data_IF_193540481570
#
_entry.id   IF_193540481570
#
_cell.length_a   1.000
_cell.length_b   1.000
_cell.length_c   1.000
_cell.angle_alpha   90.00
_cell.angle_beta   90.00
_cell.angle_gamma   90.00
#
_symmetry.space_group_name_H-M   'P 1'
#
loop_
_entity.id
_entity.type
_entity.pdbx_description
1 polymer ?
#
# COMPACT_ATOMS: atom_id res chain seq x y z
N UNK A 1 -25.85 45.05 -23.85
CA UNK A 1 -26.27 44.06 -22.49
C UNK A 1 -25.84 42.72 -22.83
N UNK A 2 -24.82 42.35 -22.03
CA UNK A 2 -23.59 41.41 -21.81
C UNK A 2 -24.41 39.91 -21.55
N UNK A 3 -23.82 38.87 -22.25
CA UNK A 3 -23.91 37.70 -22.06
C UNK A 3 -22.76 37.47 -21.03
N UNK A 4 -23.45 36.58 -19.55
CA UNK A 4 -23.09 36.13 -18.85
C UNK A 4 -23.18 34.27 -19.15
N UNK A 5 -21.60 34.03 -19.05
CA UNK A 5 -21.37 32.77 -19.04
C UNK A 5 -21.17 32.35 -17.82
N UNK A 6 -22.01 30.96 -17.20
CA UNK A 6 -21.68 30.05 -16.39
C UNK A 6 -20.75 29.06 -16.19
N UNK A 7 -19.62 29.07 -15.55
CA UNK A 7 -19.08 27.71 -15.31
C UNK A 7 -19.13 26.39 -15.02
N UNK A 8 -18.60 26.17 -16.00
CA UNK A 8 -18.95 24.30 -16.24
C UNK A 8 -18.00 23.74 -15.22
N UNK A 9 -18.87 22.93 -14.56
CA UNK A 9 -17.68 21.94 -13.83
C UNK A 9 -17.74 20.58 -14.14
N UNK A 10 -15.94 20.33 -13.94
CA UNK A 10 -15.52 19.08 -14.46
C UNK A 10 -15.97 17.71 -13.87
N UNK A 11 -16.34 17.78 -13.27
CA UNK A 11 -16.79 16.57 -12.95
C UNK A 11 -18.39 15.66 -12.97
N UNK A 12 -18.84 16.50 -14.38
CA UNK A 12 -20.67 15.92 -14.52
C UNK A 12 -20.59 15.22 -15.41
N UNK A 13 -19.90 14.95 -16.10
CA UNK A 13 -19.70 13.42 -17.20
C UNK A 13 -19.13 12.38 -16.97
N UNK A 14 -19.68 11.16 -17.11
CA UNK A 14 -18.95 9.89 -17.44
C UNK A 14 -18.74 9.17 -16.05
N UNK A 15 -20.12 9.02 -15.55
CA UNK A 15 -20.24 7.62 -14.53
C UNK A 15 -21.77 6.66 -15.03
N UNK A 16 -21.57 5.74 -16.05
CA UNK A 16 -22.59 5.02 -16.48
C UNK A 16 -22.21 3.56 -15.43
N UNK A 17 -22.93 3.87 -14.87
CA UNK A 17 -22.92 2.82 -13.41
C UNK A 17 -24.53 1.61 -13.83
N UNK A 18 -24.29 0.81 -14.41
CA UNK A 18 -25.00 -0.58 -14.43
C UNK A 18 -26.33 0.07 -13.79
N UNK A 19 -27.57 -0.19 -14.55
CA UNK A 19 -28.63 -0.15 -14.08
C UNK A 19 -29.31 -1.70 -14.13
N UNK A 20 -29.51 -2.10 -13.37
CA UNK A 20 -29.78 -3.77 -13.54
C UNK A 20 -31.75 -3.28 -13.58
N UNK A 21 -31.61 -4.17 -15.04
CA UNK A 21 -33.79 -4.71 -15.53
C UNK A 21 -33.55 -6.16 -15.89
N UNK A 22 -34.26 -6.32 -15.00
CA UNK A 22 -35.02 -7.60 -15.25
C UNK A 22 -36.03 -7.14 -15.96
N UNK A 23 -36.15 -8.11 -17.45
CA UNK A 23 -37.52 -8.13 -18.05
C UNK A 23 -37.55 -9.36 -18.73
N UNK A 24 -39.00 -9.77 -18.43
CA UNK A 24 -39.98 -11.40 -18.38
C UNK A 24 -39.98 -12.19 -19.58
N UNK A 25 -40.04 -13.38 -19.52
CA UNK A 25 -40.43 -14.34 -20.93
C UNK A 25 -41.69 -13.87 -21.52
N UNK A 26 -41.39 -14.05 -23.08
CA UNK A 26 -42.54 -13.99 -24.07
C UNK A 26 -41.97 -14.42 -25.35
N UNK A 27 -42.46 -15.66 -26.00
CA UNK A 27 -42.24 -16.00 -27.30
C UNK A 27 -42.78 -15.43 -28.44
N UNK A 28 -41.71 -15.60 -29.39
CA UNK A 28 -41.75 -15.86 -31.00
C UNK A 28 -40.82 -16.32 -32.10
N UNK A 29 -40.96 -17.23 -32.37
CA UNK A 29 -39.67 -17.93 -33.31
C UNK A 29 -39.25 -17.15 -34.30
N UNK A 30 -37.86 -17.59 -34.32
CA UNK A 30 -37.40 -17.82 -35.91
C UNK A 30 -37.89 -19.45 -36.81
N UNK A 31 -37.81 -18.68 -38.33
CA UNK A 31 -38.39 -20.16 -39.02
C UNK A 31 -37.30 -20.89 -39.59
N UNK A 32 -36.89 -22.14 -38.83
CA UNK A 32 -36.94 -23.42 -39.80
C UNK A 32 -35.87 -23.10 -40.92
N UNK A 33 -34.96 -23.74 -40.50
CA UNK A 33 -33.61 -24.55 -41.94
C UNK A 33 -33.74 -25.71 -41.14
N UNK A 34 -33.52 -26.47 -42.19
CA UNK A 34 -34.06 -27.81 -42.51
C UNK A 34 -32.86 -28.30 -42.07
N UNK A 35 -32.12 -29.57 -40.95
CA UNK A 35 -31.15 -30.55 -41.14
C UNK A 35 -31.56 -32.29 -42.11
N UNK A 36 -30.73 -32.04 -42.61
CA UNK A 36 -30.63 -33.17 -43.21
C UNK A 36 -29.49 -34.49 -42.09
N UNK A 37 -29.85 -35.74 -41.94
CA UNK A 37 -28.65 -36.58 -41.47
C UNK A 37 -28.43 -37.03 -42.44
N UNK A 38 -27.18 -38.15 -42.81
CA UNK A 38 -26.37 -38.73 -43.71
C UNK A 38 -25.79 -38.77 -44.20
N UNK A 39 -24.43 -39.26 -44.60
CA UNK A 39 -23.96 -40.82 -44.62
C UNK A 39 -22.94 -40.86 -44.42
N UNK A 40 -22.24 -42.17 -43.97
CA UNK A 40 -21.13 -42.83 -43.86
C UNK A 40 -20.14 -42.89 -45.35
N UNK A 41 -19.60 -41.39 -45.70
CA UNK A 41 -18.77 -41.69 -46.68
C UNK A 41 -16.89 -41.73 -46.81
N UNK A 42 -16.30 -42.95 -46.14
CA UNK A 42 -14.59 -42.51 -46.47
C UNK A 42 -14.74 -42.16 -47.71
N UNK A 43 -14.16 -40.87 -48.39
CA UNK A 43 -13.75 -40.59 -49.16
C UNK A 43 -12.06 -40.26 -48.96
N UNK A 44 -10.96 -40.77 -49.32
CA UNK A 44 -10.11 -40.09 -48.81
C UNK A 44 -9.74 -38.96 -50.21
N UNK A 45 -9.66 -38.08 -49.32
CA UNK A 45 -9.18 -36.48 -49.89
C UNK A 45 -7.97 -36.07 -49.80
N UNK A 46 -6.85 -36.35 -50.01
CA UNK A 46 -5.36 -36.15 -49.26
C UNK A 46 -5.08 -34.74 -50.33
N UNK A 47 -5.52 -33.70 -49.45
CA UNK A 47 -4.71 -32.57 -49.68
C UNK A 47 -4.85 -31.27 -48.22
N UNK A 48 -3.49 -31.08 -47.99
CA UNK A 48 -3.42 -29.75 -47.35
C UNK A 48 -4.00 -29.79 -45.78
N UNK A 49 -3.52 -30.30 -44.69
CA UNK A 49 -3.76 -30.20 -43.56
C UNK A 49 -2.32 -29.01 -43.16
N UNK A 50 -1.75 -27.94 -43.43
CA UNK A 50 -0.77 -28.05 -42.97
C UNK A 50 -1.13 -26.22 -42.94
N UNK A 51 -1.92 -25.41 -43.34
CA UNK A 51 -1.86 -24.01 -43.16
C UNK A 51 -2.85 -23.79 -42.17
N UNK A 52 -3.10 -24.66 -41.25
CA UNK A 52 -4.17 -23.99 -39.99
C UNK A 52 -3.03 -24.28 -38.97
N UNK A 53 -1.72 -25.08 -39.13
CA UNK A 53 -1.15 -25.10 -38.14
C UNK A 53 -0.27 -24.17 -37.75
N UNK A 54 0.18 -23.40 -39.08
CA UNK A 54 1.00 -22.48 -38.89
C UNK A 54 0.71 -20.92 -38.71
N UNK A 55 -0.77 -20.71 -38.81
CA UNK A 55 -1.33 -19.15 -38.57
C UNK A 55 -1.56 -19.65 -37.12
N UNK A 56 -1.82 -20.77 -36.15
CA UNK A 56 -1.94 -20.84 -34.76
C UNK A 56 -0.66 -21.08 -34.15
N UNK A 57 0.51 -21.38 -34.57
CA UNK A 57 1.69 -21.60 -33.70
C UNK A 57 1.87 -19.99 -33.93
N UNK A 58 1.95 -19.22 -35.02
CA UNK A 58 2.42 -17.99 -34.82
C UNK A 58 1.13 -16.98 -34.04
N UNK A 59 0.02 -17.23 -33.86
CA UNK A 59 -0.95 -16.83 -32.66
C UNK A 59 -0.52 -16.91 -31.67
N UNK A 60 0.03 -18.32 -31.05
CA UNK A 60 0.66 -18.50 -29.72
C UNK A 60 2.15 -17.74 -29.54
N UNK A 61 2.69 -17.14 -30.57
CA UNK A 61 3.76 -16.77 -29.97
C UNK A 61 3.78 -15.21 -30.06
N UNK A 62 2.57 -14.41 -30.84
CA UNK A 62 2.19 -13.45 -30.84
C UNK A 62 1.98 -13.31 -29.48
N UNK A 63 0.95 -14.13 -28.94
CA UNK A 63 0.27 -13.54 -27.36
C UNK A 63 1.29 -14.01 -26.51
N UNK A 64 2.60 -14.85 -26.66
CA UNK A 64 3.73 -15.14 -25.73
C UNK A 64 4.17 -13.31 -25.58
N UNK A 65 4.62 -12.67 -27.32
CA UNK A 65 5.50 -11.64 -26.60
C UNK A 65 4.57 -10.74 -25.79
N UNK A 66 3.45 -10.68 -26.09
CA UNK A 66 2.49 -9.47 -25.74
C UNK A 66 2.31 -9.74 -24.59
N UNK A 67 2.82 -11.08 -23.74
CA UNK A 67 2.53 -11.38 -21.96
C UNK A 67 3.65 -10.70 -21.54
N UNK A 68 4.74 -11.06 -22.38
CA UNK A 68 5.98 -10.73 -21.37
C UNK A 68 6.46 -9.07 -21.44
N UNK A 69 5.71 -8.41 -22.64
CA UNK A 69 5.80 -7.24 -22.62
C UNK A 69 5.20 -6.46 -21.81
N UNK A 70 3.73 -6.84 -21.48
CA UNK A 70 2.58 -6.20 -20.50
C UNK A 70 3.17 -6.76 -19.01
N UNK A 71 4.31 -7.90 -18.55
CA UNK A 71 4.90 -7.96 -17.48
C UNK A 71 5.75 -7.07 -17.19
N UNK A 72 6.83 -6.90 -17.88
CA UNK A 72 7.91 -5.92 -18.06
C UNK A 72 7.28 -4.76 -17.75
N UNK A 73 5.69 -4.21 -18.78
CA UNK A 73 5.28 -3.05 -18.29
C UNK A 73 4.66 -2.94 -16.95
N UNK A 74 4.64 -3.62 -16.63
CA UNK A 74 3.96 -3.61 -15.12
C UNK A 74 5.12 -4.01 -14.28
N UNK A 75 6.12 -4.41 -14.27
CA UNK A 75 7.47 -4.67 -13.22
C UNK A 75 7.97 -2.77 -13.54
N UNK A 76 8.28 -2.10 -14.34
CA UNK A 76 8.16 -1.08 -14.85
C UNK A 76 7.72 0.09 -14.01
N UNK A 77 6.05 -0.08 -14.20
CA UNK A 77 5.21 0.82 -13.22
C UNK A 77 5.57 0.32 -12.03
N UNK A 78 5.47 -1.17 -11.68
CA UNK A 78 5.73 -1.04 -9.61
C UNK A 78 7.01 0.10 -9.35
N UNK A 79 8.13 -0.42 -10.06
CA UNK A 79 9.18 -0.16 -9.52
C UNK A 79 9.22 1.67 -9.44
N UNK A 80 8.35 2.81 -10.20
CA UNK A 80 8.12 3.89 -10.38
C UNK A 80 7.34 3.99 -8.95
N UNK A 81 6.02 3.53 -8.96
CA UNK A 81 5.14 3.32 -7.57
C UNK A 81 5.87 3.01 -6.57
N UNK A 82 7.05 2.57 -6.40
CA UNK A 82 8.13 2.06 -5.29
C UNK A 82 9.31 3.14 -5.37
N UNK A 83 9.56 4.15 -6.08
CA UNK A 83 9.83 5.44 -5.51
C UNK A 83 9.46 6.63 -5.31
N UNK A 84 8.02 6.85 -5.77
CA UNK A 84 7.08 7.71 -5.88
C UNK A 84 7.05 7.68 -3.98
N UNK A 85 6.56 5.72 -4.09
CA UNK A 85 5.87 5.60 -2.38
C UNK A 85 6.89 5.82 -1.59
N UNK A 86 8.40 5.60 -1.70
CA UNK A 86 9.65 5.70 -0.56
C UNK A 86 9.70 7.16 -0.68
N UNK A 87 9.51 7.94 -1.40
CA UNK A 87 9.75 10.12 -1.43
C UNK A 87 8.94 10.16 -0.64
N UNK A 88 7.45 9.83 -1.02
CA UNK A 88 6.21 10.45 -0.04
C UNK A 88 6.62 9.35 1.73
N UNK A 89 7.34 8.49 1.86
CA UNK A 89 7.78 8.16 3.14
C UNK A 89 8.54 8.86 3.59
N UNK A 90 9.47 9.28 2.71
CA UNK A 90 10.30 10.67 3.46
C UNK A 90 10.02 11.99 3.82
N UNK A 91 8.92 12.41 2.87
CA UNK A 91 8.23 13.16 3.24
C UNK A 91 7.51 13.46 4.12
N UNK A 92 6.93 12.65 4.62
CA UNK A 92 5.61 12.21 5.64
C UNK A 92 6.49 12.00 6.80
N UNK A 93 7.61 11.13 7.22
CA UNK A 93 8.68 11.16 8.21
C UNK A 93 9.05 13.00 8.50
N UNK A 94 9.42 13.43 7.71
CA UNK A 94 9.27 14.77 7.90
C UNK A 94 8.56 15.78 8.56
N UNK A 95 7.58 15.49 7.85
CA UNK A 95 6.17 16.32 8.16
C UNK A 95 5.88 15.71 9.94
N UNK A 96 5.92 14.67 10.04
CA UNK A 96 5.70 13.78 11.58
C UNK A 96 6.46 14.43 12.43
N UNK A 97 7.88 14.63 12.16
CA UNK A 97 8.85 15.38 12.72
C UNK A 97 8.61 16.80 13.36
N UNK A 98 8.10 17.69 11.93
CA UNK A 98 7.48 19.00 12.07
C UNK A 98 6.00 19.35 13.03
N UNK A 99 5.39 18.66 12.91
CA UNK A 99 4.10 18.63 13.62
C UNK A 99 4.63 18.18 14.92
N UNK A 100 5.46 17.23 15.46
CA UNK A 100 5.53 17.13 17.27
C UNK A 100 6.88 18.16 17.33
N UNK A 101 7.59 18.99 16.55
CA UNK A 101 8.43 20.74 16.90
C UNK A 101 7.14 21.33 17.02
N UNK A 102 5.86 21.56 16.36
CA UNK A 102 5.30 22.41 15.99
C UNK A 102 3.92 22.49 18.15
N UNK A 103 4.19 21.07 18.79
CA UNK A 103 3.57 20.96 19.70
C UNK A 103 4.23 20.79 20.74
N UNK A 104 5.62 20.61 20.62
CA UNK A 104 6.74 21.74 21.57
C UNK A 104 6.18 22.73 21.63
N UNK A 105 6.17 23.48 20.45
CA UNK A 105 6.37 24.83 20.65
C UNK A 105 5.24 25.76 20.83
N UNK A 106 3.69 24.74 21.54
CA UNK A 106 2.46 25.15 21.82
C UNK A 106 2.89 24.91 23.16
N UNK A 107 3.70 23.58 24.02
CA UNK A 107 3.20 23.54 24.84
C UNK A 107 4.05 24.53 25.60
N UNK A 108 5.69 25.16 25.18
CA UNK A 108 6.29 26.44 25.83
C UNK A 108 5.50 27.51 25.63
N UNK A 109 4.58 27.63 24.85
CA UNK A 109 3.92 29.02 24.47
C UNK A 109 3.51 28.99 25.85
N UNK A 110 2.65 27.93 26.07
CA UNK A 110 1.27 27.76 27.14
C UNK A 110 2.14 27.90 28.55
N UNK A 111 2.97 27.36 28.37
CA UNK A 111 3.97 28.20 29.75
C UNK A 111 4.57 29.80 30.19
N UNK A 112 4.78 30.03 29.16
CA UNK A 112 5.09 31.43 28.18
C UNK A 112 3.61 32.53 28.85
N UNK A 113 2.44 32.00 28.82
CA UNK A 113 1.36 32.49 28.38
C UNK A 113 1.03 32.43 30.41
N UNK A 114 1.18 31.17 31.18
CA UNK A 114 1.16 31.02 32.82
C UNK A 114 2.32 32.05 33.20
N UNK A 115 3.38 32.02 32.72
CA UNK A 115 4.41 34.04 33.85
C UNK A 115 3.75 34.84 32.86
N UNK A 116 3.63 35.71 31.73
CA UNK A 116 2.63 36.35 31.89
C UNK A 116 1.54 36.98 32.27
N UNK A 117 0.64 35.65 32.83
CA UNK A 117 -0.20 36.05 33.71
C UNK A 117 0.17 36.57 35.08
N UNK A 118 0.91 35.64 35.51
CA UNK A 118 1.20 35.93 36.80
C UNK A 118 1.85 37.82 36.90
N UNK A 119 3.06 38.08 35.87
CA UNK A 119 3.19 39.46 35.64
C UNK A 119 2.11 40.27 35.58
N UNK A 120 1.08 40.38 34.99
CA UNK A 120 -0.04 40.99 34.55
C UNK A 120 -0.69 40.63 36.15
N UNK A 121 -0.63 39.98 36.43
CA UNK A 121 -1.65 39.69 38.17
C UNK A 121 -0.89 40.79 39.22
N UNK A 122 0.87 40.67 38.81
CA UNK A 122 1.81 41.41 40.32
C UNK A 122 1.42 42.79 39.57
N UNK A 123 1.60 44.11 38.44
CA UNK A 123 1.48 44.78 37.97
C UNK A 123 -0.24 45.05 38.36
N UNK A 124 -1.22 44.33 38.32
CA UNK A 124 -2.49 45.04 39.07
C UNK A 124 -2.22 44.91 40.40
N UNK A 125 -1.37 44.66 41.38
CA UNK A 125 -1.35 44.51 42.57
C UNK A 125 -0.31 45.72 43.09
N UNK A 126 0.48 46.28 42.49
CA UNK A 126 0.73 46.73 42.81
C UNK A 126 0.78 48.55 43.19
N UNK A 127 -0.86 49.15 43.03
CA UNK A 127 -1.55 50.00 43.45
C UNK A 127 -2.28 50.05 44.53
N UNK A 128 -2.11 48.88 45.12
CA UNK A 128 -2.91 48.56 46.41
C UNK A 128 -2.54 47.72 47.71
N UNK A 129 -1.86 47.74 48.01
CA UNK A 129 -0.71 48.12 49.52
C UNK A 129 -0.36 46.47 49.87
N UNK A 130 0.85 47.03 50.78
CA UNK A 130 2.04 46.29 51.39
C UNK A 130 1.88 44.71 51.46
N UNK A 131 2.71 43.69 51.57
CA UNK A 131 3.53 42.56 51.62
C UNK A 131 2.32 41.67 51.70
N UNK A 132 3.12 40.59 51.13
CA UNK A 132 2.94 39.31 51.20
C UNK A 132 3.91 38.85 50.87
N UNK A 133 4.56 38.67 51.89
CA UNK A 133 5.90 37.81 52.15
C UNK A 133 5.46 36.23 52.98
N UNK A 134 6.04 35.43 52.17
CA UNK A 134 5.46 33.68 52.93
C UNK A 134 4.84 33.50 52.10
N UNK A 135 4.90 32.48 50.81
CA UNK A 135 4.36 31.18 50.87
C UNK A 135 5.22 30.55 50.14
N UNK A 136 6.11 29.30 50.12
CA UNK A 136 6.52 27.96 49.98
C UNK A 136 6.71 27.68 48.61
N UNK A 137 7.91 27.10 47.86
CA UNK A 137 7.95 26.28 47.07
C UNK A 137 7.36 24.88 46.81
N UNK A 138 6.79 24.96 45.90
CA UNK A 138 6.04 23.46 45.45
C UNK A 138 7.61 22.53 45.21
N UNK A 139 7.48 21.28 45.83
CA UNK A 139 8.67 20.41 45.28
C UNK A 139 8.78 19.93 43.78
N UNK A 140 9.74 19.31 43.03
CA UNK A 140 9.44 18.90 42.10
C UNK A 140 9.33 18.03 42.03
N UNK A 141 8.39 17.35 40.85
CA UNK A 141 8.18 15.52 40.28
C UNK A 141 8.54 15.60 39.47
N UNK A 142 9.70 14.82 39.31
CA UNK A 142 10.25 14.43 37.88
C UNK A 142 8.94 13.20 37.44
N UNK A 143 8.53 13.83 36.32
CA UNK A 143 7.71 13.32 34.93
C UNK A 143 9.01 12.37 34.16
N UNK A 144 8.86 10.51 35.05
CA UNK A 144 9.88 9.86 33.90
C UNK A 144 8.76 10.07 32.40
N UNK A 145 9.17 10.28 31.28
CA UNK A 145 8.95 10.25 30.25
C UNK A 145 9.70 8.96 29.68
N UNK A 146 8.52 7.84 29.45
CA UNK A 146 8.94 6.42 28.68
C UNK A 146 8.99 7.08 27.11
N UNK A 147 10.63 6.55 26.58
CA UNK A 147 10.89 6.33 25.52
C UNK A 147 9.74 5.55 24.35
N UNK A 148 8.97 6.38 23.88
CA UNK A 148 8.13 5.69 22.96
C UNK A 148 8.78 5.12 21.85
N UNK A 149 9.07 3.87 21.20
CA UNK A 149 10.13 3.73 20.62
C UNK A 149 9.90 3.72 19.50
N UNK A 150 11.04 3.81 18.48
CA UNK A 150 10.66 3.85 16.86
C UNK A 150 9.77 3.49 16.14
N UNK A 151 8.74 4.71 15.12
CA UNK A 151 7.99 4.15 14.54
C UNK A 151 8.39 3.07 13.70
N UNK A 152 7.62 1.88 13.53
CA UNK A 152 7.98 0.74 12.44
C UNK A 152 8.36 1.52 11.21
N UNK A 153 8.03 2.79 10.70
CA UNK A 153 8.83 3.39 9.29
C UNK A 153 10.22 3.32 9.53
N UNK A 154 10.41 4.33 10.93
CA UNK A 154 12.22 4.49 11.53
C UNK A 154 12.71 3.10 10.99
N UNK A 155 12.07 1.89 11.52
CA UNK A 155 13.00 0.56 11.07
C UNK A 155 12.80 -0.19 10.11
N UNK A 156 11.93 0.75 9.04
CA UNK A 156 11.86 -0.04 7.87
C UNK A 156 12.98 0.71 6.33
N UNK A 157 12.92 2.01 7.33
CA UNK A 157 13.65 3.26 6.70
C UNK A 157 15.13 2.75 6.60
N UNK A 158 15.24 2.57 8.23
CA UNK A 158 16.51 2.23 8.72
C UNK A 158 17.46 1.68 8.52
N UNK A 159 16.54 0.49 8.46
CA UNK A 159 16.79 -1.21 7.96
C UNK A 159 17.86 -1.31 6.28
N UNK A 160 17.92 -0.08 5.84
CA UNK A 160 18.36 -0.35 4.76
C UNK A 160 19.99 0.54 5.21
N UNK A 161 20.24 0.70 5.72
CA UNK A 161 21.62 1.31 6.39
C UNK A 161 22.77 0.69 6.88
N UNK A 162 22.31 -0.67 7.61
CA UNK A 162 22.64 -1.42 8.32
C UNK A 162 23.15 -3.08 8.04
N UNK A 163 22.29 -3.40 6.76
CA UNK A 163 22.52 -4.66 6.51
C UNK A 163 23.72 -5.12 5.66
N UNK A 164 24.87 -4.55 6.06
CA UNK A 164 25.83 -5.42 5.62
C UNK A 164 27.15 -5.50 6.44
N UNK A 165 26.57 -5.89 7.70
CA UNK A 165 26.90 -6.56 8.81
C UNK A 165 26.06 -7.59 9.86
N UNK A 166 25.23 -8.13 9.52
CA UNK A 166 24.87 -9.69 9.64
C UNK A 166 23.95 -10.40 9.12
N UNK A 167 24.40 -11.94 8.70
CA UNK A 167 24.01 -12.79 7.88
C UNK A 167 23.29 -13.32 9.09
N UNK A 168 22.12 -13.97 8.89
CA UNK A 168 21.12 -14.70 9.74
C UNK A 168 19.52 -13.55 10.05
N UNK A 169 18.91 -13.12 9.94
CA UNK A 169 18.04 -14.09 10.20
C UNK A 169 16.42 -13.19 9.99
N UNK A 170 15.92 -13.69 8.30
CA UNK A 170 14.84 -13.06 8.46
C UNK A 170 13.87 -14.01 7.56
N UNK A 171 12.92 -14.90 8.15
CA UNK A 171 12.19 -15.62 7.03
C UNK A 171 11.80 -16.89 6.89
N UNK A 172 11.70 -16.97 8.72
CA UNK A 172 11.23 -19.60 8.06
C UNK A 172 9.49 -18.85 8.10
N UNK A 173 8.89 -18.74 6.97
CA UNK A 173 7.22 -18.72 6.77
C UNK A 173 7.15 -20.27 7.46
N UNK A 174 6.21 -20.97 7.77
CA UNK A 174 5.79 -22.13 7.76
C UNK A 174 5.51 -23.41 6.47
N UNK A 175 5.38 -22.66 5.26
CA UNK A 175 4.97 -22.57 4.01
C UNK A 175 6.39 -23.12 3.11
N UNK A 176 7.64 -22.15 3.83
CA UNK A 176 8.70 -22.84 3.02
C UNK A 176 9.10 -24.30 3.81
N UNK A 177 9.15 -24.88 4.90
CA UNK A 177 9.34 -25.88 5.33
C UNK A 177 8.97 -27.56 5.07
N UNK A 178 8.18 -27.33 3.84
CA UNK A 178 7.09 -28.75 3.46
C UNK A 178 7.94 -28.85 1.69
N UNK A 179 9.37 -28.06 1.92
CA UNK A 179 10.01 -28.29 0.17
C UNK A 179 11.44 -28.47 0.17
N UNK A 180 11.79 -29.20 1.42
CA UNK A 180 13.35 -30.13 1.29
C UNK A 180 13.58 -31.24 0.28
N UNK A 181 14.56 -30.81 -0.88
CA UNK A 181 14.40 -31.46 -2.17
C UNK A 181 15.26 -32.30 -1.80
N UNK A 182 16.33 -32.99 -0.27
CA UNK A 182 17.01 -34.18 0.24
C UNK A 182 15.51 -34.91 0.96
N UNK A 183 14.58 -34.61 1.48
CA UNK A 183 13.68 -35.39 2.04
C UNK A 183 13.09 -36.51 1.15
N UNK A 184 13.21 -36.04 -0.10
CA UNK A 184 13.04 -37.53 -1.49
C UNK A 184 13.00 -38.89 -1.38
N UNK A 185 13.83 -39.04 -0.42
CA UNK A 185 14.85 -40.24 -0.77
C UNK A 185 13.83 -41.83 0.39
N UNK A 186 12.81 -41.31 1.02
CA UNK A 186 12.56 -42.34 2.20
C UNK A 186 10.79 -42.50 2.23
N UNK A 187 10.56 -42.90 1.00
CA UNK A 187 9.03 -43.73 1.03
C UNK A 187 8.61 -44.21 -0.07
N UNK A 188 9.53 -45.76 -0.15
CA UNK A 188 8.61 -46.46 -0.98
C UNK A 188 9.02 -47.69 -0.47
N UNK A 189 7.99 -48.31 0.44
CA UNK A 189 8.42 -49.76 0.98
C UNK A 189 6.54 -49.75 1.45
N UNK A 190 6.35 -50.45 0.15
CA UNK A 190 5.19 -51.20 -0.09
C UNK A 190 5.28 -51.69 -1.37
N UNK A 191 5.68 -52.72 -1.31
CA UNK A 191 5.25 -54.13 -1.49
C UNK A 191 4.09 -54.61 -2.46
N UNK A 192 5.06 -54.68 -3.73
CA UNK A 192 4.35 -55.45 -4.60
C UNK A 192 5.17 -56.13 -5.55
N UNK A 193 5.46 -57.40 -4.98
CA UNK A 193 6.24 -58.33 -5.64
C UNK A 193 5.31 -58.99 -6.68
N UNK A 194 5.48 -58.92 -7.93
CA UNK A 194 4.68 -60.03 -9.13
C UNK A 194 3.79 -58.98 -9.79
N UNK A 195 4.63 -59.17 -10.87
CA UNK A 195 4.39 -59.15 -12.56
C UNK A 195 5.07 -58.40 -13.45
N UNK A 196 6.17 -59.10 -13.86
CA UNK A 196 6.96 -58.60 -14.97
C UNK A 196 5.83 -58.85 -16.37
N UNK A 197 6.57 -58.24 -17.34
CA UNK A 197 6.12 -57.90 -18.73
C UNK A 197 5.29 -56.92 -19.78
N UNK A 198 5.71 -56.00 -19.93
CA UNK A 198 5.36 -55.33 -20.96
C UNK A 198 4.60 -54.15 -21.19
N UNK A 199 4.68 -52.97 -20.62
CA UNK A 199 4.35 -52.03 -21.22
C UNK A 199 5.52 -50.75 -20.97
N UNK A 200 6.31 -50.73 -22.71
CA UNK A 200 6.93 -49.26 -22.85
C UNK A 200 5.97 -48.27 -22.85
N UNK A 201 5.92 -47.87 -21.41
CA UNK A 201 6.08 -46.11 -21.13
C UNK A 201 7.54 -45.65 -21.37
N UNK A 202 7.47 -45.03 -22.80
CA UNK A 202 8.26 -44.91 -23.31
C UNK A 202 8.21 -43.16 -22.51
N UNK A 203 9.52 -43.34 -22.02
CA UNK A 203 9.17 -41.60 -21.48
C UNK A 203 8.93 -40.79 -22.98
N UNK A 204 8.22 -40.64 -23.38
CA UNK A 204 7.84 -39.58 -24.62
C UNK A 204 7.73 -38.08 -23.34
N UNK A 205 9.28 -38.02 -22.74
CA UNK A 205 9.45 -36.26 -23.09
C UNK A 205 9.44 -36.21 -24.62
N UNK A 206 7.91 -35.36 -24.78
CA UNK A 206 7.89 -34.63 -25.45
C UNK A 206 8.97 -33.54 -25.68
N UNK A 207 9.93 -33.22 -26.52
CA UNK A 207 10.68 -31.70 -26.56
C UNK A 207 9.32 -31.01 -26.41
N UNK A 208 9.41 -30.23 -25.50
CA UNK A 208 8.95 -28.79 -25.45
C UNK A 208 9.70 -28.21 -25.83
N UNK A 209 9.04 -27.19 -26.93
CA UNK A 209 9.86 -26.15 -27.97
C UNK A 209 10.58 -25.49 -27.03
N UNK A 210 12.07 -25.78 -27.02
CA UNK A 210 12.97 -24.72 -26.18
C UNK A 210 12.53 -23.43 -26.38
N UNK A 211 11.98 -22.75 -27.29
CA UNK A 211 11.58 -21.61 -27.07
C UNK A 211 10.61 -21.09 -26.39
N UNK A 212 9.89 -22.19 -25.93
CA UNK A 212 8.16 -22.06 -25.30
C UNK A 212 8.64 -21.83 -23.67
N UNK A 213 9.92 -23.07 -23.49
CA UNK A 213 10.44 -23.09 -21.95
C UNK A 213 11.35 -21.46 -21.69
N UNK A 214 11.83 -20.87 -22.61
CA UNK A 214 12.58 -20.29 -22.27
C UNK A 214 11.42 -19.02 -22.00
N UNK A 215 10.39 -18.79 -22.64
CA UNK A 215 9.16 -17.67 -22.61
C UNK A 215 8.66 -18.35 -21.14
N UNK A 216 8.29 -19.58 -20.89
CA UNK A 216 7.60 -19.50 -19.22
C UNK A 216 8.81 -19.32 -18.30
N UNK A 217 10.16 -19.37 -18.40
CA UNK A 217 10.80 -19.05 -17.48
C UNK A 217 11.01 -17.58 -17.24
N UNK A 218 10.93 -16.76 -18.14
CA UNK A 218 11.28 -15.55 -18.24
C UNK A 218 9.87 -14.44 -17.32
N UNK A 219 8.38 -15.49 -18.13
CA UNK A 219 7.17 -15.05 -17.44
C UNK A 219 7.20 -15.25 -16.24
N UNK A 220 7.84 -16.53 -16.01
CA UNK A 220 7.59 -16.68 -14.28
C UNK A 220 8.55 -16.18 -13.19
N UNK A 221 9.62 -15.55 -14.04
CA UNK A 221 10.76 -14.48 -13.24
C UNK A 221 10.12 -13.47 -13.21
N UNK A 222 9.69 -13.08 -14.25
CA UNK A 222 8.71 -11.74 -13.75
C UNK A 222 7.59 -11.81 -12.70
N UNK A 223 6.83 -12.74 -13.07
CA UNK A 223 5.77 -12.40 -12.05
C UNK A 223 6.01 -12.72 -10.65
N UNK A 224 7.16 -13.43 -10.17
CA UNK A 224 7.61 -13.43 -8.83
C UNK A 224 8.35 -12.54 -8.74
N UNK A 225 8.89 -11.66 -9.32
CA UNK A 225 9.81 -10.64 -9.01
C UNK A 225 8.62 -9.13 -8.80
N UNK A 226 7.23 -9.54 -9.72
CA UNK A 226 5.90 -8.41 -9.76
C UNK A 226 5.89 -9.09 -8.22
N UNK A 227 6.00 -10.27 -7.76
CA UNK A 227 4.62 -10.65 -6.78
C UNK A 227 5.96 -10.42 -5.34
N UNK A 228 6.86 -10.15 -5.63
CA UNK A 228 7.92 -9.52 -4.42
C UNK A 228 7.95 -8.03 -4.63
N UNK A 229 7.51 -7.48 -5.27
CA UNK A 229 7.22 -6.40 -5.69
C UNK A 229 6.14 -5.26 -5.22
N UNK A 230 5.04 -6.47 -4.93
CA UNK A 230 4.02 -5.81 -4.78
C UNK A 230 3.68 -6.03 -3.44
N UNK A 231 4.33 -7.15 -2.73
CA UNK A 231 4.23 -7.26 -1.36
C UNK A 231 5.22 -6.00 -0.51
N UNK A 232 6.35 -5.43 -1.40
CA UNK A 232 6.86 -3.98 -0.96
C UNK A 232 6.16 -3.08 -0.73
N UNK A 233 5.60 -2.94 -1.76
CA UNK A 233 4.62 -1.84 -2.22
C UNK A 233 3.09 -1.82 -0.83
N UNK A 234 2.58 -3.18 -0.81
CA UNK A 234 1.80 -3.26 0.19
C UNK A 234 2.44 -2.75 1.34
N UNK A 235 3.77 -3.22 1.94
CA UNK A 235 4.20 -2.80 3.30
C UNK A 235 4.61 -1.44 3.43
N UNK A 236 4.99 -0.59 2.60
CA UNK A 236 5.37 0.70 2.33
C UNK A 236 3.43 1.55 2.30
N UNK A 237 2.65 0.80 1.71
CA UNK A 237 1.71 1.47 1.92
C UNK A 237 0.45 1.38 3.12
N UNK A 238 0.88 0.57 3.94
CA UNK A 238 0.58 0.03 5.27
C UNK A 238 1.54 0.53 6.12
N UNK A 239 2.48 1.50 5.88
CA UNK A 239 3.61 1.99 6.64
C UNK A 239 3.40 3.55 6.61
N UNK A 240 2.67 3.97 5.15
CA UNK A 240 2.04 5.04 4.62
C UNK A 240 1.03 5.75 5.49
N UNK A 241 0.39 4.49 5.52
CA UNK A 241 -0.78 4.60 6.77
C UNK A 241 -0.92 4.64 7.85
N UNK A 242 -0.08 3.58 8.67
CA UNK A 242 0.39 3.87 10.06
C UNK A 242 0.25 5.07 10.25
N UNK A 243 1.56 5.95 9.25
CA UNK A 243 2.14 7.22 9.66
C UNK A 243 0.90 8.16 9.27
N UNK A 244 0.26 8.74 8.46
CA UNK A 244 -0.80 9.44 8.21
C UNK A 244 -1.47 9.01 9.69
N UNK A 245 -2.23 8.31 9.92
CA UNK A 245 -3.13 7.73 11.63
C UNK A 245 -2.48 8.74 12.44
N UNK A 246 -0.62 8.07 12.46
CA UNK A 246 -0.51 8.75 13.88
C UNK A 246 -0.51 10.54 13.74
N UNK A 247 -0.30 10.98 11.94
CA UNK A 247 -0.43 12.46 11.89
C UNK A 247 -1.66 12.98 12.45
N UNK A 248 -2.77 12.29 11.83
CA UNK A 248 -3.72 13.02 12.17
C UNK A 248 -4.31 12.98 13.61
N UNK A 249 -3.63 12.25 14.12
CA UNK A 249 -3.98 12.08 16.23
C UNK A 249 -3.13 13.24 16.88
N UNK A 250 -2.02 13.33 16.47
CA UNK A 250 -0.88 14.78 16.30
C UNK A 250 -1.71 15.76 15.84
N UNK A 251 -2.07 16.11 14.97
CA UNK A 251 -2.90 17.19 14.58
C UNK A 251 -4.39 17.52 15.62
N UNK A 252 -5.16 16.67 15.95
CA UNK A 252 -5.72 16.92 16.61
C UNK A 252 -5.46 17.15 17.88
N UNK A 253 -4.06 16.87 18.25
CA UNK A 253 -4.01 17.81 19.68
C UNK A 253 -3.05 18.92 19.73
N UNK A 254 -2.32 19.02 18.04
CA UNK A 254 -2.42 20.24 18.50
C UNK A 254 -2.92 21.45 17.89
N UNK A 255 -4.47 21.04 17.45
CA UNK A 255 -5.51 21.45 16.80
C UNK A 255 -6.06 22.00 18.21
N UNK A 256 -6.44 21.73 19.46
CA UNK A 256 -6.90 21.66 20.59
C UNK A 256 -5.98 22.47 21.65
N UNK A 257 -4.70 22.14 21.40
CA UNK A 257 -3.63 22.79 22.05
C UNK A 257 -3.88 24.48 21.95
N UNK A 258 -3.87 24.45 20.79
CA UNK A 258 -4.03 25.90 20.18
C UNK A 258 -4.75 26.66 20.12
N UNK A 259 -5.81 26.26 19.78
CA UNK A 259 -7.61 27.15 20.42
C UNK A 259 -7.64 27.20 21.60
N UNK A 260 -6.94 26.30 22.82
CA UNK A 260 -6.66 26.45 24.29
C UNK A 260 -5.98 27.80 24.38
N UNK A 261 -4.40 27.89 23.82
CA UNK A 261 -3.64 28.69 23.64
C UNK A 261 -4.45 30.19 23.12
N UNK A 262 -5.08 30.18 22.24
CA UNK A 262 -5.33 31.07 21.59
C UNK A 262 -6.37 31.99 22.64
N UNK A 263 -7.55 31.24 22.84
CA UNK A 263 -8.17 31.73 24.46
C UNK A 263 -7.53 32.41 25.20
N UNK A 264 -6.70 31.72 25.74
CA UNK A 264 -5.47 32.50 27.18
C UNK A 264 -5.10 33.55 26.97
N UNK A 265 -4.26 33.93 25.38
CA UNK A 265 -3.22 34.79 24.63
C UNK A 265 -4.60 35.98 25.09
N UNK A 266 -5.95 35.55 24.07
CA UNK A 266 -7.55 36.74 24.10
C UNK A 266 -7.29 37.45 25.69
N UNK A 267 -7.38 36.30 26.63
CA UNK A 267 -7.53 36.57 27.87
C UNK A 267 -6.35 37.54 28.48
N UNK A 268 -4.88 37.05 28.33
CA UNK A 268 -4.33 38.17 29.13
C UNK A 268 -4.27 39.24 27.88
N UNK A 269 -4.80 39.35 26.89
CA UNK A 269 -4.44 40.88 26.00
C UNK A 269 -5.46 41.94 26.73
N UNK A 270 -6.53 40.71 26.78
CA UNK A 270 -7.23 41.77 27.62
C UNK A 270 -7.24 42.31 28.92
N UNK A 271 -6.58 41.87 29.76
CA UNK A 271 -6.07 41.89 30.85
C UNK A 271 -5.06 43.32 30.99
N UNK A 272 -4.15 43.12 30.25
CA UNK A 272 -2.90 43.94 29.96
C UNK A 272 -3.82 45.32 29.11
N UNK A 273 -4.46 45.63 28.53
CA UNK A 273 -5.53 46.59 28.14
C UNK A 273 -6.19 47.14 29.33
N UNK A 274 -6.58 46.29 30.07
CA UNK A 274 -6.82 47.59 31.10
C UNK A 274 -6.48 47.92 32.25
N UNK A 275 -5.06 47.35 32.16
CA UNK A 275 -4.27 48.08 33.12
C UNK A 275 -3.35 49.12 32.21
N UNK A 276 -3.11 49.41 31.06
CA UNK A 276 -2.72 50.19 30.21
C UNK A 276 -3.63 51.83 29.87
N UNK A 277 -5.03 51.24 30.28
CA UNK A 277 -5.88 52.20 30.52
C UNK A 277 -6.41 52.72 31.38
N UNK A 278 -6.07 52.24 32.72
CA UNK A 278 -5.76 53.14 34.45
C UNK A 278 -4.63 53.97 34.05
#
# INVERSE_FOLDING_TARGET
MSRARRPKNPFDDDDEANDFVVLPRGTSRPSEKKYPYGDFGVEEEDEDGTDSGFSFQSQIEERQQNMLQSTNRSLGLMYEAENVGNETAHELLRQGEQLRNVEKKLDKMNKDIDTSKKHVTSLRSVFGGVINYFSKKPETDKAEEQPQGPSKLETLVGGRRDAEKEGQDCMEHPAMRLRDPSARSYNSRYDTSGFEETSSSSVRGTNYNSSMQKFEEKLDSNLDEMSSGLARLKNLGMGLGDEIDRQNDDIDRITGKTDRLDTRIEGVNTDIKKILRR
#
